data_IF_647482015102
#
_entry.id   IF_647482015102
#
_cell.length_a   1.000
_cell.length_b   1.000
_cell.length_c   1.000
_cell.angle_alpha   90.00
_cell.angle_beta   90.00
_cell.angle_gamma   90.00
#
_symmetry.space_group_name_H-M   'P 1'
#
loop_
_entity.id
_entity.type
_entity.pdbx_description
1 polymer ?
#
# COMPACT_ATOMS: atom_id res chain seq x y z
N UNK A 1 -6.63 -16.62 25.73
CA UNK A 1 -6.31 -15.75 24.58
C UNK A 1 -7.58 -14.65 24.50
N UNK A 2 -6.88 -13.82 24.59
CA UNK A 2 -7.89 -12.39 25.06
C UNK A 2 -8.02 -11.37 23.58
N UNK A 3 -9.17 -11.52 23.06
CA UNK A 3 -10.08 -10.73 22.42
C UNK A 3 -9.04 -9.84 21.40
N UNK A 4 -8.62 -10.15 20.25
CA UNK A 4 -7.98 -9.84 19.24
C UNK A 4 -8.84 -9.48 18.16
N UNK A 5 -10.01 -9.70 17.70
CA UNK A 5 -10.57 -9.38 16.62
C UNK A 5 -11.80 -8.46 16.44
N UNK A 6 -12.58 -7.94 17.88
CA UNK A 6 -13.15 -7.21 18.13
C UNK A 6 -13.17 -5.83 18.05
N UNK A 7 -12.05 -5.44 18.40
CA UNK A 7 -11.07 -4.20 19.00
C UNK A 7 -10.61 -3.62 17.01
N UNK A 8 -10.06 -5.40 16.39
CA UNK A 8 -9.99 -4.78 15.07
C UNK A 8 -11.05 -4.62 14.06
N UNK A 9 -12.16 -5.30 14.35
CA UNK A 9 -13.68 -4.96 13.51
C UNK A 9 -14.28 -3.80 14.05
N UNK A 10 -14.01 -3.20 15.49
CA UNK A 10 -14.69 -1.80 15.55
C UNK A 10 -13.74 -0.82 14.86
N UNK A 11 -12.37 -0.87 14.75
CA UNK A 11 -10.94 0.01 14.20
C UNK A 11 -12.24 0.24 12.66
N UNK A 12 -11.96 -1.09 11.80
CA UNK A 12 -12.12 -0.87 10.28
C UNK A 12 -13.29 -0.71 10.17
N UNK A 13 -14.34 -0.62 10.65
CA UNK A 13 -15.84 -0.04 10.84
C UNK A 13 -15.84 1.10 10.97
N UNK A 14 -15.29 1.95 12.53
CA UNK A 14 -14.90 3.26 12.19
C UNK A 14 -14.01 3.79 11.45
N UNK A 15 -13.27 3.47 10.71
CA UNK A 15 -11.93 3.97 9.70
C UNK A 15 -12.52 3.69 8.05
N UNK A 16 -13.66 2.83 8.10
CA UNK A 16 -14.19 2.67 7.07
C UNK A 16 -13.17 1.66 5.90
N UNK A 17 -11.84 1.15 6.36
CA UNK A 17 -10.94 0.47 5.58
C UNK A 17 -10.57 -0.91 6.84
N UNK A 18 -10.13 -2.06 5.77
CA UNK A 18 -9.51 -2.68 6.39
C UNK A 18 -7.79 -2.92 6.02
N UNK A 19 -6.55 -2.40 6.53
CA UNK A 19 -5.33 -1.94 6.41
C UNK A 19 -5.09 -3.56 6.31
N UNK A 20 -4.10 -4.43 5.42
CA UNK A 20 -3.29 -5.47 5.37
C UNK A 20 -1.77 -4.93 4.66
N UNK A 21 -0.94 -5.70 5.41
CA UNK A 21 0.48 -4.98 5.43
C UNK A 21 1.50 -6.35 4.79
N UNK A 22 1.95 -6.66 3.91
CA UNK A 22 3.21 -7.52 3.58
C UNK A 22 4.49 -6.93 3.36
N UNK A 23 5.35 -7.92 3.92
CA UNK A 23 6.47 -7.78 3.98
C UNK A 23 7.41 -8.37 2.78
N UNK A 24 8.33 -7.42 1.72
CA UNK A 24 8.79 -7.61 0.10
C UNK A 24 10.22 -7.58 0.73
N UNK A 25 10.93 -8.40 0.98
CA UNK A 25 12.69 -8.47 1.63
C UNK A 25 13.32 -8.67 0.15
N UNK A 26 14.50 -8.03 0.05
CA UNK A 26 15.51 -8.04 -1.12
C UNK A 26 14.92 -7.33 -1.93
N UNK A 27 14.54 -6.31 -2.49
CA UNK A 27 14.39 -5.05 -3.32
C UNK A 27 15.71 -4.38 -3.62
N UNK A 28 16.23 -4.63 -4.73
CA UNK A 28 17.40 -3.69 -4.97
C UNK A 28 17.34 -2.55 -5.57
N UNK A 29 18.21 -1.47 -5.70
CA UNK A 29 17.70 -0.06 -6.18
C UNK A 29 17.08 -0.15 -7.65
N UNK A 30 16.23 0.51 -7.81
CA UNK A 30 16.40 0.30 -9.43
C UNK A 30 14.20 0.58 -9.70
N UNK A 31 13.79 0.28 -10.86
CA UNK A 31 12.34 -0.11 -11.12
C UNK A 31 11.54 -1.48 -10.61
N UNK A 32 10.53 -1.46 -10.05
CA UNK A 32 9.88 -2.78 -9.78
C UNK A 32 8.55 -2.42 -9.94
N UNK A 33 7.60 -3.54 -10.72
CA UNK A 33 6.76 -3.56 -11.17
C UNK A 33 5.37 -4.43 -9.60
N UNK A 34 4.78 -3.65 -9.06
CA UNK A 34 4.41 -4.49 -7.62
C UNK A 34 2.90 -4.65 -8.66
N UNK A 35 2.98 -5.92 -8.36
CA UNK A 35 1.34 -7.16 -8.60
C UNK A 35 0.46 -6.79 -7.84
N UNK A 36 -0.93 -6.84 -8.05
CA UNK A 36 -1.80 -7.20 -7.09
C UNK A 36 -2.78 -7.90 -7.60
N UNK A 37 -3.60 -8.75 -7.32
CA UNK A 37 -4.19 -9.92 -7.65
C UNK A 37 -5.38 -10.37 -6.80
N UNK A 38 -6.82 -10.20 -7.58
CA UNK A 38 -7.61 -10.49 -6.31
C UNK A 38 -7.77 -12.47 -6.62
N UNK A 39 -7.58 -12.41 -5.13
CA UNK A 39 -8.31 -13.81 -5.20
C UNK A 39 -9.81 -14.05 -5.05
N UNK A 40 -10.85 -13.93 -3.77
CA UNK A 40 -12.11 -13.52 -3.70
C UNK A 40 -12.72 -12.54 -4.16
N UNK A 41 -13.81 -12.68 -4.56
CA UNK A 41 -14.36 -11.83 -4.79
C UNK A 41 -15.56 -10.77 -3.86
N UNK A 42 -15.72 -9.24 -3.94
CA UNK A 42 -15.87 -8.04 -3.49
C UNK A 42 -14.97 -7.74 -2.79
N UNK A 43 -13.32 -7.77 -2.74
CA UNK A 43 -12.43 -6.80 -2.61
C UNK A 43 -12.32 -5.97 -3.11
N UNK A 44 -12.19 -4.48 -2.53
CA UNK A 44 -11.93 -3.20 -3.31
C UNK A 44 -11.09 -2.67 -3.13
N UNK A 45 -10.10 -2.35 -3.92
CA UNK A 45 -8.63 -1.48 -3.46
C UNK A 45 -8.77 -0.07 -3.64
N UNK A 46 -8.93 0.59 -2.16
CA UNK A 46 -8.92 2.80 -2.62
C UNK A 46 -7.50 3.07 -2.38
N UNK A 47 -6.23 2.59 -1.85
CA UNK A 47 -5.17 3.13 -1.76
C UNK A 47 -3.85 1.67 -1.54
N UNK A 48 -2.84 1.68 -2.08
CA UNK A 48 -1.59 1.01 -1.93
C UNK A 48 -0.41 2.22 -1.24
N UNK A 49 -0.09 1.84 -0.33
CA UNK A 49 1.40 2.68 0.38
C UNK A 49 2.65 1.73 0.53
N UNK A 50 3.72 2.08 -0.31
CA UNK A 50 4.85 1.32 0.03
C UNK A 50 5.60 2.25 0.97
N UNK A 51 5.81 1.34 2.05
CA UNK A 51 6.89 1.64 3.42
C UNK A 51 8.23 1.88 2.54
N UNK A 52 9.33 2.10 2.03
CA UNK A 52 10.79 2.19 2.35
C UNK A 52 11.54 2.36 3.04
N UNK A 53 11.16 2.78 4.35
CA UNK A 53 12.05 2.76 5.90
C UNK A 53 11.76 4.76 6.32
N UNK A 54 10.76 5.26 6.05
CA UNK A 54 10.12 6.22 6.56
C UNK A 54 8.86 7.09 6.72
N UNK A 55 8.24 6.01 6.50
CA UNK A 55 6.21 6.14 6.81
C UNK A 55 6.09 6.47 8.29
N UNK A 56 5.34 7.70 8.38
CA UNK A 56 4.79 8.02 9.32
C UNK A 56 3.16 7.98 9.53
N UNK A 57 3.16 8.00 11.22
CA UNK A 57 1.48 7.66 11.58
C UNK A 57 0.74 8.77 10.69
N UNK A 58 -0.45 8.42 10.29
CA UNK A 58 -1.08 9.48 9.01
C UNK A 58 -2.66 8.79 9.54
N UNK A 59 -3.41 9.31 9.51
CA UNK A 59 -4.99 8.92 8.99
C UNK A 59 -5.42 8.19 7.93
N UNK A 60 -5.29 9.16 7.07
CA UNK A 60 -5.51 8.88 5.54
C UNK A 60 -4.41 8.63 4.69
N UNK A 61 -3.39 8.15 5.21
CA UNK A 61 -1.82 8.12 4.65
C UNK A 61 -1.09 9.46 4.53
N UNK A 62 -0.23 9.22 3.72
CA UNK A 62 0.81 10.17 2.44
C UNK A 62 0.21 10.96 1.46
N UNK A 63 -0.17 11.69 0.89
CA UNK A 63 -0.45 12.26 -0.06
C UNK A 63 -0.02 10.92 -1.56
N UNK A 64 -0.61 11.24 -2.23
CA UNK A 64 -0.26 10.31 -3.48
C UNK A 64 1.44 11.16 -3.91
N UNK A 65 2.11 9.85 -4.52
CA UNK A 65 3.41 9.97 -4.85
C UNK A 65 3.29 10.71 -6.55
N UNK A 66 4.04 11.17 -7.40
CA UNK A 66 4.04 12.17 -8.44
C UNK A 66 4.39 10.50 -9.27
N UNK A 67 3.70 10.73 -10.47
CA UNK A 67 3.58 9.68 -11.82
C UNK A 67 4.40 10.23 -12.35
N UNK A 68 5.33 9.30 -12.42
CA UNK A 68 6.68 9.24 -13.67
C UNK A 68 5.73 8.44 -14.43
N UNK A 69 6.00 8.87 -16.19
CA UNK A 69 6.16 8.54 -17.05
C UNK A 69 7.28 7.77 -17.53
N UNK A 70 7.99 6.12 -17.60
CA UNK A 70 8.56 5.63 -17.95
C UNK A 70 9.36 6.08 -19.67
N UNK A 71 8.42 6.46 -20.39
CA UNK A 71 8.68 7.09 -22.15
C UNK A 71 9.53 8.17 -21.72
N UNK A 72 9.80 9.61 -20.59
CA UNK A 72 10.56 10.64 -20.84
C UNK A 72 11.69 10.80 -20.76
N UNK A 73 12.58 9.31 -19.76
CA UNK A 73 14.15 9.32 -19.81
C UNK A 73 14.57 8.65 -21.24
N UNK A 74 14.14 8.13 -22.25
CA UNK A 74 14.44 7.34 -23.52
C UNK A 74 14.88 8.90 -24.70
N UNK A 75 15.52 9.75 -24.55
CA UNK A 75 15.69 10.79 -25.60
C UNK A 75 16.09 12.39 -24.81
N UNK A 76 17.74 12.00 -24.90
CA UNK A 76 18.05 13.27 -25.39
C UNK A 76 19.72 13.46 -25.50
N UNK A 77 20.31 12.58 -26.23
CA UNK A 77 21.75 12.35 -27.05
C UNK A 77 21.49 11.66 -28.13
#
# INVERSE_FOLDING_TARGET
>A
MKNKSLRAWEKSVRDNVIVSASTHKKLGKGMHVLRFWRIDPGVVLQKIVIDAGGLKPSYLGPPESYFTNSESSSGKK
#
